data_IF_222841683068
#
_entry.id   IF_222841683068
#
_cell.length_a   1.000
_cell.length_b   1.000
_cell.length_c   1.000
_cell.angle_alpha   90.00
_cell.angle_beta   90.00
_cell.angle_gamma   90.00
#
_symmetry.space_group_name_H-M   'P 1'
#
loop_
_entity.id
_entity.type
_entity.pdbx_description
1 polymer ?
#
# COMPACT_ATOMS: atom_id res chain seq x y z
N UNK A 1 3.56 -13.98 -16.95
CA UNK A 1 4.43 -13.80 -16.92
C UNK A 1 5.82 -12.81 -16.75
N UNK A 2 6.97 -13.20 -15.56
CA UNK A 2 7.50 -12.40 -14.79
C UNK A 2 8.64 -12.44 -15.35
N UNK A 3 9.39 -12.24 -16.55
CA UNK A 3 10.85 -12.03 -16.63
C UNK A 3 11.50 -11.12 -15.89
N UNK A 4 12.70 -10.72 -15.24
CA UNK A 4 13.50 -12.09 -15.01
C UNK A 4 14.46 -11.60 -13.78
N UNK A 5 15.04 -12.07 -12.82
CA UNK A 5 15.63 -11.90 -11.30
C UNK A 5 17.40 -11.79 -12.00
N UNK A 6 17.71 -10.62 -11.42
CA UNK A 6 18.96 -10.34 -11.34
C UNK A 6 20.02 -10.69 -10.67
N UNK A 7 20.32 -11.87 -9.98
CA UNK A 7 21.33 -12.53 -9.22
C UNK A 7 22.45 -11.54 -8.96
N UNK A 8 22.72 -10.80 -7.63
CA UNK A 8 23.83 -10.27 -7.44
C UNK A 8 24.67 -11.08 -6.54
N UNK A 9 25.76 -10.87 -7.33
CA UNK A 9 27.08 -12.00 -6.36
C UNK A 9 26.74 -12.03 -4.96
N UNK A 10 27.86 -12.50 -3.93
CA UNK A 10 28.10 -12.16 -2.70
C UNK A 10 29.42 -10.88 -2.56
N UNK A 11 28.78 -8.98 -2.55
CA UNK A 11 29.55 -8.52 -2.08
C UNK A 11 29.21 -8.65 -0.33
N UNK A 12 30.91 -8.27 -0.10
CA UNK A 12 30.57 -7.94 1.64
C UNK A 12 29.77 -6.77 2.15
N UNK A 13 29.09 -7.72 2.70
CA UNK A 13 28.06 -6.72 3.03
C UNK A 13 28.22 -5.58 3.89
N UNK A 14 28.06 -4.05 3.06
CA UNK A 14 28.07 -2.89 3.64
C UNK A 14 27.79 -3.09 4.93
N UNK A 15 28.48 -2.15 5.95
CA UNK A 15 27.79 -1.68 7.38
C UNK A 15 26.71 -0.61 6.59
N UNK A 16 25.49 -0.65 6.85
CA UNK A 16 24.33 0.39 6.51
C UNK A 16 23.62 0.11 8.26
N UNK A 17 23.35 1.55 8.68
CA UNK A 17 22.60 1.32 9.51
C UNK A 17 21.07 2.41 9.59
N UNK A 18 20.01 1.46 10.24
CA UNK A 18 18.62 2.53 10.16
C UNK A 18 18.53 3.46 11.67
N UNK A 19 18.40 4.52 10.90
CA UNK A 19 17.57 5.56 12.20
C UNK A 19 16.17 5.70 12.32
N UNK A 20 15.59 5.28 13.32
CA UNK A 20 14.14 5.89 13.49
C UNK A 20 14.25 6.03 14.66
N UNK A 21 12.61 6.55 14.34
CA UNK A 21 11.62 6.79 15.90
C UNK A 21 10.92 5.62 16.77
N UNK A 22 11.35 5.26 17.67
CA UNK A 22 10.29 4.74 18.69
C UNK A 22 9.15 5.36 19.72
N UNK A 23 8.97 4.48 20.57
CA UNK A 23 8.13 5.46 21.84
C UNK A 23 9.07 5.85 22.50
N UNK A 24 10.43 5.32 22.87
CA UNK A 24 11.44 5.88 23.68
C UNK A 24 12.10 7.16 22.93
N UNK A 25 12.40 7.11 21.73
CA UNK A 25 12.83 8.15 21.00
C UNK A 25 13.74 7.61 20.37
N UNK A 26 14.53 8.50 19.10
CA UNK A 26 15.40 8.05 18.03
C UNK A 26 16.35 7.07 18.26
N UNK A 27 16.18 6.33 17.59
CA UNK A 27 17.32 4.90 17.85
C UNK A 27 18.21 4.98 16.15
N UNK A 28 19.29 4.52 16.01
CA UNK A 28 19.97 3.82 15.38
C UNK A 28 20.99 2.93 15.43
N UNK A 29 20.40 1.82 14.75
CA UNK A 29 21.34 0.43 14.81
C UNK A 29 21.73 0.12 13.35
N UNK A 30 22.35 -1.26 13.33
CA UNK A 30 22.75 -1.67 12.35
C UNK A 30 21.61 -2.59 11.45
N UNK A 31 21.72 -2.95 10.20
CA UNK A 31 20.20 -3.46 9.49
C UNK A 31 19.88 -4.57 9.98
N UNK A 32 20.73 -5.20 10.27
CA UNK A 32 20.55 -6.64 10.98
C UNK A 32 19.64 -6.71 12.11
N UNK A 33 20.11 -6.29 12.90
CA UNK A 33 19.54 -5.79 13.86
C UNK A 33 17.93 -5.73 13.93
N UNK A 34 17.42 -4.97 12.65
CA UNK A 34 16.69 -4.44 12.74
C UNK A 34 15.73 -5.19 11.95
N UNK A 35 16.07 -6.37 11.41
CA UNK A 35 15.06 -7.29 10.34
C UNK A 35 13.91 -7.80 10.87
N UNK A 36 13.84 -7.68 12.46
CA UNK A 36 12.59 -8.44 13.09
C UNK A 36 12.01 -7.33 13.83
N UNK A 37 12.18 -6.10 13.56
CA UNK A 37 11.08 -4.76 13.91
C UNK A 37 10.35 -4.57 13.39
N UNK A 38 8.63 -4.18 14.15
CA UNK A 38 7.80 -4.36 14.03
C UNK A 38 7.38 -2.47 13.69
N UNK A 39 7.71 -1.85 12.68
CA UNK A 39 7.70 -0.37 12.07
C UNK A 39 6.20 -0.19 11.69
N UNK A 40 5.65 -1.06 11.81
CA UNK A 40 4.25 -0.68 11.25
C UNK A 40 3.69 -0.63 12.36
N UNK A 41 4.05 -0.96 13.96
CA UNK A 41 3.75 -0.89 14.94
C UNK A 41 4.16 0.04 15.69
N UNK A 42 5.12 -0.69 16.14
CA UNK A 42 6.12 -0.04 17.10
C UNK A 42 6.98 1.77 17.41
N UNK A 43 7.20 1.79 15.64
CA UNK A 43 7.80 3.21 15.32
C UNK A 43 6.70 3.82 14.80
N UNK A 44 7.21 5.71 14.55
CA UNK A 44 6.93 6.71 13.74
C UNK A 44 7.47 7.48 12.88
N UNK A 45 7.00 8.24 12.14
CA UNK A 45 7.72 8.33 10.79
C UNK A 45 9.25 9.22 10.85
N UNK A 46 10.16 8.97 10.57
CA UNK A 46 11.07 9.75 10.91
C UNK A 46 11.28 11.08 10.61
N UNK A 47 10.46 11.89 9.71
CA UNK A 47 10.25 13.34 8.80
C UNK A 47 8.51 13.89 9.69
N UNK A 48 8.56 14.79 9.76
CA UNK A 48 7.38 15.72 10.35
C UNK A 48 6.74 16.04 8.72
N UNK A 49 5.46 16.19 8.34
CA UNK A 49 4.63 16.61 7.60
C UNK A 49 4.26 18.00 7.75
N UNK A 50 5.20 18.96 7.43
CA UNK A 50 5.16 20.19 7.63
C UNK A 50 3.80 21.14 6.27
N UNK A 51 3.15 21.49 7.03
CA UNK A 51 2.17 21.99 5.54
C UNK A 51 2.05 23.51 5.93
N UNK A 52 2.12 24.34 5.08
CA UNK A 52 2.55 25.98 4.54
C UNK A 52 1.64 26.60 3.58
N UNK A 53 1.56 28.06 3.88
CA UNK A 53 0.75 28.99 2.70
C UNK A 53 2.00 28.83 1.61
N UNK A 54 1.87 28.40 0.01
CA UNK A 54 2.25 28.14 -0.82
C UNK A 54 3.41 27.25 -1.42
N UNK A 55 3.43 25.73 -0.64
CA UNK A 55 3.72 24.69 -1.06
C UNK A 55 2.91 23.89 -2.19
N UNK A 56 4.05 23.47 -3.48
CA UNK A 56 3.90 22.58 -4.30
C UNK A 56 3.10 21.51 -4.20
N UNK A 57 3.44 20.74 -2.39
CA UNK A 57 2.70 19.24 -2.75
C UNK A 57 1.83 19.37 -1.48
N UNK A 58 0.95 18.39 -1.37
CA UNK A 58 0.03 18.02 -0.75
C UNK A 58 -0.10 17.14 0.20
N UNK A 59 0.67 17.77 1.50
CA UNK A 59 0.62 16.52 2.50
C UNK A 59 -0.74 16.70 3.31
N UNK A 60 -0.62 15.32 3.64
CA UNK A 60 -1.62 14.82 4.19
C UNK A 60 -1.58 13.76 4.90
N UNK A 61 -2.76 13.19 5.59
CA UNK A 61 -2.70 12.01 6.22
C UNK A 61 -4.29 11.22 5.29
N UNK A 62 -3.57 9.86 5.20
CA UNK A 62 -4.83 8.89 4.68
C UNK A 62 -4.90 8.04 5.67
N UNK A 63 -6.68 7.89 6.61
CA UNK A 63 -7.09 6.91 7.28
C UNK A 63 -7.10 5.54 6.25
N UNK A 64 -6.19 5.03 6.97
CA UNK A 64 -6.00 3.54 6.32
C UNK A 64 -6.68 2.17 7.29
N UNK A 65 -7.86 1.89 6.52
CA UNK A 65 -8.62 1.23 6.91
C UNK A 65 -8.41 -0.52 7.61
N UNK A 66 -7.12 -1.07 7.17
CA UNK A 66 -7.06 -2.22 7.52
C UNK A 66 -6.72 -2.04 8.58
N UNK A 67 -5.36 -0.77 9.35
CA UNK A 67 -4.41 -0.10 10.43
C UNK A 67 -6.07 0.37 11.62
N UNK A 68 -7.05 1.03 10.81
CA UNK A 68 -7.57 2.20 11.56
C UNK A 68 -6.55 3.33 12.21
N UNK A 69 -5.72 3.60 11.51
CA UNK A 69 -4.61 4.31 11.73
C UNK A 69 -4.31 5.59 10.34
N UNK A 70 -3.90 6.71 10.38
CA UNK A 70 -3.56 7.84 9.77
C UNK A 70 -2.28 7.67 9.78
N UNK A 71 -1.72 7.13 7.76
CA UNK A 71 -0.48 7.28 7.40
C UNK A 71 -0.30 8.31 6.77
N UNK A 72 0.75 9.04 6.63
CA UNK A 72 1.02 10.33 5.78
C UNK A 72 1.51 10.26 4.26
N UNK A 73 1.46 10.83 3.39
CA UNK A 73 1.63 11.46 2.41
C UNK A 73 2.37 12.98 2.02
N UNK A 74 3.21 13.20 1.16
CA UNK A 74 3.53 14.62 0.71
C UNK A 74 3.19 15.03 -0.27
N UNK A 75 2.48 13.44 -1.25
CA UNK A 75 2.18 13.87 -2.38
C UNK A 75 0.68 13.16 -3.41
N UNK A 76 -0.12 13.26 -4.25
CA UNK A 76 -0.73 12.43 -4.64
C UNK A 76 -1.10 11.47 -4.82
N UNK A 77 0.62 10.90 -5.66
CA UNK A 77 0.57 9.93 -6.09
C UNK A 77 0.94 9.09 -5.09
N UNK A 78 1.30 9.29 -3.88
CA UNK A 78 1.68 8.73 -2.94
C UNK A 78 0.43 8.34 -2.04
N UNK A 79 -0.13 9.34 -1.75
CA UNK A 79 -1.83 9.43 -1.14
C UNK A 79 -2.65 8.14 -2.07
N UNK A 80 -2.47 8.35 -3.58
CA UNK A 80 -2.85 7.18 -4.70
C UNK A 80 -2.34 5.83 -4.54
N UNK A 81 -0.91 5.87 -3.89
CA UNK A 81 -0.27 4.42 -3.75
C UNK A 81 -0.65 3.85 -2.50
N UNK A 82 -1.09 4.93 -1.10
CA UNK A 82 -1.37 4.32 -0.32
C UNK A 82 -2.75 3.72 -0.16
N UNK A 83 -4.16 4.56 -1.20
CA UNK A 83 -4.92 3.75 -1.36
C UNK A 83 -5.20 2.58 -1.87
N UNK A 84 -4.18 1.89 -2.79
CA UNK A 84 -4.27 1.02 -3.19
C UNK A 84 -3.45 0.10 -2.46
N UNK A 85 -2.08 0.15 -1.24
CA UNK A 85 -1.71 -0.77 -0.17
C UNK A 85 -3.01 -0.70 0.20
N UNK A 86 -4.39 0.33 0.73
CA UNK A 86 -5.24 -0.18 1.57
C UNK A 86 -6.25 -0.54 0.86
N UNK A 87 -6.18 -0.87 -0.23
CA UNK A 87 -7.09 -2.28 -0.62
C UNK A 87 -6.42 -3.19 -1.37
N UNK A 88 -5.50 -3.86 -0.53
CA UNK A 88 -4.37 -4.90 -0.90
C UNK A 88 -5.34 -6.05 0.36
N UNK A 89 -5.45 -6.65 0.26
CA UNK A 89 -5.76 -7.82 1.44
C UNK A 89 -4.31 -8.19 2.04
N UNK A 90 -3.69 -8.73 1.00
CA UNK A 90 -1.85 -8.87 1.89
C UNK A 90 -1.27 -8.06 2.77
N UNK A 91 -2.12 -6.32 2.52
CA UNK A 91 -1.16 -5.57 3.22
C UNK A 91 -1.87 -5.90 4.56
N UNK A 92 -0.87 -5.26 5.71
CA UNK A 92 -1.41 -5.54 6.80
C UNK A 92 -1.40 -4.63 8.06
N UNK A 93 -0.28 -3.44 7.40
CA UNK A 93 0.50 -2.79 8.20
C UNK A 93 1.56 -2.05 6.70
N UNK A 94 0.78 -0.63 7.29
CA UNK A 94 2.16 0.52 6.55
C UNK A 94 2.54 1.53 7.62
N UNK A 95 3.75 1.80 7.61
CA UNK A 95 4.47 3.15 7.97
C UNK A 95 4.79 4.15 6.81
N UNK A 96 4.45 5.13 7.05
CA UNK A 96 5.44 6.48 5.93
C UNK A 96 6.52 7.28 6.53
N UNK A 97 7.90 7.20 5.72
CA UNK A 97 8.94 7.02 6.34
C UNK A 97 9.57 6.82 7.01
N UNK A 98 9.81 5.38 7.33
CA UNK A 98 9.54 4.51 8.48
C UNK A 98 11.18 5.19 9.14
N UNK A 99 12.12 5.01 8.51
CA UNK A 99 13.62 5.17 8.66
C UNK A 99 14.73 5.82 8.17
N UNK A 100 15.68 6.32 8.24
CA UNK A 100 16.53 6.65 7.36
C UNK A 100 17.72 5.63 7.20
N UNK A 101 18.06 5.29 6.08
CA UNK A 101 18.89 4.52 5.59
C UNK A 101 20.80 5.38 5.59
N UNK A 102 21.56 4.87 6.18
CA UNK A 102 22.16 5.21 6.32
C UNK A 102 23.66 4.60 6.06
N UNK A 103 24.14 5.29 4.53
CA UNK A 103 25.56 4.16 4.02
C UNK A 103 26.76 5.01 4.48
N UNK A 104 28.05 4.53 4.45
CA UNK A 104 29.12 4.67 4.90
C UNK A 104 29.83 6.07 4.03
N UNK A 105 29.20 5.78 2.41
CA UNK A 105 29.98 7.57 1.95
C UNK A 105 28.82 8.63 1.94
N UNK A 106 28.16 8.20 3.34
CA UNK A 106 27.73 10.02 4.04
C UNK A 106 26.65 9.62 3.15
N UNK A 107 25.99 9.53 2.49
CA UNK A 107 24.93 9.18 1.98
C UNK A 107 23.73 8.81 2.67
N UNK A 108 22.77 9.31 2.38
CA UNK A 108 21.16 8.45 3.50
C UNK A 108 20.13 8.73 2.60
N UNK A 109 18.94 8.55 2.73
CA UNK A 109 18.23 8.36 2.23
C UNK A 109 16.30 7.56 3.10
N UNK A 110 15.66 8.47 2.93
CA UNK A 110 14.02 7.64 3.06
C UNK A 110 12.80 6.87 2.73
N UNK A 111 13.05 6.08 2.75
CA UNK A 111 11.92 5.78 2.13
C UNK A 111 10.53 6.22 2.45
N UNK A 112 9.19 6.42 1.21
CA UNK A 112 8.16 6.38 1.16
C UNK A 112 7.57 5.54 2.39
N UNK A 113 7.39 4.40 1.93
CA UNK A 113 6.93 3.99 3.12
C UNK A 113 7.48 2.45 3.48
N UNK A 114 7.02 1.50 4.38
CA UNK A 114 7.35 0.16 4.96
C UNK A 114 6.19 -0.45 4.67
N UNK A 115 6.05 -1.56 4.67
CA UNK A 115 4.84 -2.37 3.84
C UNK A 115 4.72 -3.72 4.48
N UNK A 116 3.85 -4.00 5.35
CA UNK A 116 3.66 -5.17 6.24
C UNK A 116 3.02 -6.54 5.35
N UNK A 117 3.43 -7.24 4.65
CA UNK A 117 2.14 -8.15 4.19
C UNK A 117 1.71 -9.21 5.33
N UNK A 118 0.69 -10.10 5.39
CA UNK A 118 0.06 -11.46 5.82
C UNK A 118 0.68 -12.22 5.91
N UNK A 119 1.67 -12.49 5.16
CA UNK A 119 3.22 -13.59 5.45
C UNK A 119 4.14 -13.21 5.92
N UNK A 120 3.66 -12.25 6.45
CA UNK A 120 5.29 -11.49 7.50
C UNK A 120 6.43 -10.61 6.70
N UNK A 121 6.16 -11.00 5.48
CA UNK A 121 7.36 -10.35 4.56
C UNK A 121 7.12 -8.85 4.89
N UNK A 122 8.17 -8.37 4.05
CA UNK A 122 8.52 -6.81 4.40
C UNK A 122 8.40 -6.81 2.95
N UNK A 123 7.93 -5.19 2.29
CA UNK A 123 8.02 -4.50 1.08
C UNK A 123 8.23 -2.77 1.74
N UNK A 124 9.43 -2.04 1.24
CA UNK A 124 10.27 -0.99 1.51
C UNK A 124 9.71 -0.34 -0.25
N UNK A 125 9.09 0.71 -0.47
CA UNK A 125 8.33 1.30 -1.31
C UNK A 125 9.29 2.73 -1.81
N UNK A 126 9.77 3.14 -2.50
CA UNK A 126 9.74 4.29 -2.99
C UNK A 126 8.75 4.91 -3.85
N UNK A 127 7.70 6.34 -3.79
CA UNK A 127 7.14 6.83 -5.20
C UNK A 127 7.64 8.01 -5.68
N UNK A 128 8.25 7.35 -6.59
CA UNK A 128 8.20 8.44 -8.08
C UNK A 128 8.05 8.39 -9.23
N UNK A 129 7.12 9.32 -9.90
CA UNK A 129 6.52 9.23 -11.10
C UNK A 129 7.73 9.53 -12.63
N UNK A 130 7.42 8.39 -12.80
CA UNK A 130 8.50 7.81 -14.00
C UNK A 130 9.58 8.85 -14.80
N UNK A 131 8.33 10.22 -15.15
CA UNK A 131 9.25 11.32 -15.96
C UNK A 131 10.13 12.08 -15.05
N UNK A 132 10.39 12.01 -13.68
CA UNK A 132 11.09 12.39 -12.84
C UNK A 132 12.42 12.04 -12.03
N UNK A 133 12.93 11.15 -12.79
CA UNK A 133 14.33 10.40 -11.75
C UNK A 133 15.29 10.52 -12.22
N UNK A 134 16.07 11.05 -11.82
CA UNK A 134 16.97 11.42 -12.15
C UNK A 134 18.50 10.42 -11.95
N UNK A 135 19.46 10.00 -12.79
CA UNK A 135 20.40 9.19 -12.66
C UNK A 135 21.15 9.16 -10.94
N UNK A 136 21.03 9.71 -10.35
CA UNK A 136 21.18 10.35 -8.95
C UNK A 136 20.19 9.35 -7.92
N UNK A 137 18.74 9.48 -8.15
CA UNK A 137 17.97 8.95 -7.68
C UNK A 137 17.66 7.48 -7.78
N UNK A 138 18.07 6.81 -9.36
CA UNK A 138 18.23 5.63 -9.53
C UNK A 138 19.27 4.88 -8.76
N UNK A 139 20.73 5.64 -8.93
CA UNK A 139 21.57 4.98 -7.68
C UNK A 139 21.14 4.73 -6.27
N UNK A 140 20.21 5.31 -5.82
CA UNK A 140 19.38 5.63 -4.48
C UNK A 140 18.97 4.64 -4.48
N UNK A 141 17.81 4.39 -5.31
CA UNK A 141 16.72 3.14 -5.33
C UNK A 141 17.87 2.04 -5.47
N UNK A 142 18.69 1.86 -6.24
CA UNK A 142 19.20 0.35 -6.64
C UNK A 142 20.35 0.25 -5.06
N UNK A 143 20.62 0.94 -4.51
CA UNK A 143 21.51 0.97 -2.77
C UNK A 143 20.18 0.36 -2.37
N UNK A 144 19.23 0.76 -2.12
CA UNK A 144 17.84 0.77 -0.99
C UNK A 144 17.23 -0.25 -1.14
N UNK A 145 17.12 -1.08 -2.47
CA UNK A 145 17.35 -2.39 -3.37
C UNK A 145 18.10 -3.28 -2.86
N UNK A 146 19.53 -3.01 -2.71
CA UNK A 146 20.22 -3.76 -2.52
C UNK A 146 20.65 -3.72 -1.12
N UNK A 147 20.00 -2.88 -0.08
CA UNK A 147 19.97 -2.89 1.21
C UNK A 147 18.96 -3.33 1.99
N UNK A 148 17.49 -3.31 1.46
CA UNK A 148 16.38 -4.56 1.59
C UNK A 148 16.67 -5.79 1.76
N UNK A 149 17.73 -6.17 0.44
CA UNK A 149 17.72 -7.52 -0.26
C UNK A 149 18.65 -8.72 1.33
N UNK A 150 19.64 -7.43 1.51
CA UNK A 150 20.29 -7.98 2.94
C UNK A 150 19.79 -8.62 3.79
N UNK A 151 18.20 -7.97 4.22
CA UNK A 151 17.52 -8.58 5.23
C UNK A 151 16.17 -9.19 4.85
N UNK A 152 16.43 -9.80 3.63
CA UNK A 152 15.70 -10.83 2.68
C UNK A 152 14.24 -10.02 3.05
N UNK A 153 14.25 -8.59 2.52
CA UNK A 153 12.40 -7.59 2.38
C UNK A 153 13.03 -7.12 1.12
N UNK A 154 12.04 -7.30 0.44
CA UNK A 154 11.06 -6.64 -0.77
C UNK A 154 11.65 -4.76 -1.02
N UNK A 155 11.99 -4.57 -2.41
CA UNK A 155 11.89 -3.06 -2.61
C UNK A 155 10.55 -3.04 -3.87
N UNK A 156 10.58 -2.12 -3.45
CA UNK A 156 9.68 -1.36 -5.39
C UNK A 156 9.81 -0.07 -5.00
N UNK A 157 10.02 0.26 -6.06
CA UNK A 157 10.01 1.92 -6.80
C UNK A 157 8.65 2.17 -7.87
N UNK A 158 7.60 2.53 -7.34
CA UNK A 158 6.01 2.90 -7.79
C UNK A 158 6.12 4.17 -8.60
N UNK A 159 5.42 4.17 -9.56
CA UNK A 159 5.15 4.93 -9.89
C UNK A 159 3.72 5.90 -9.82
N UNK A 160 2.87 6.46 -10.85
CA UNK A 160 1.27 6.58 -10.88
C UNK A 160 1.09 5.42 -10.96
N UNK A 161 -0.49 5.09 -10.28
CA UNK A 161 -1.40 4.24 -10.58
C UNK A 161 -1.91 4.36 -11.96
N UNK A 162 -2.08 3.46 -12.79
CA UNK A 162 -2.94 3.32 -14.05
C UNK A 162 -4.30 4.12 -13.60
N UNK A 163 -4.44 5.18 -14.74
CA UNK A 163 -5.90 6.13 -14.49
C UNK A 163 -7.17 5.56 -13.97
N UNK A 164 -7.73 3.92 -14.74
CA UNK A 164 -8.68 3.29 -14.55
C UNK A 164 -8.42 2.27 -13.17
N UNK A 165 -7.27 1.70 -13.05
CA UNK A 165 -7.11 1.20 -11.58
C UNK A 165 -7.35 2.41 -10.48
N UNK A 166 -7.11 3.58 -10.65
CA UNK A 166 -7.12 4.64 -9.62
C UNK A 166 -8.84 5.16 -9.81
N UNK A 167 -9.09 5.24 -10.67
CA UNK A 167 -10.55 5.77 -10.76
C UNK A 167 -11.24 5.23 -10.12
N UNK A 168 -11.38 3.63 -10.20
CA UNK A 168 -12.22 2.37 -9.60
C UNK A 168 -11.75 2.36 -8.24
N UNK A 169 -10.56 1.97 -7.79
CA UNK A 169 -10.35 2.91 -6.19
C UNK A 169 -10.41 3.87 -5.28
N UNK A 170 -10.46 4.89 -6.19
CA UNK A 170 -10.63 5.90 -5.53
C UNK A 170 -12.44 6.33 -5.49
N UNK A 171 -13.02 5.92 -6.43
CA UNK A 171 -14.35 5.03 -5.81
C UNK A 171 -14.82 4.32 -4.80
N UNK A 172 -14.21 3.19 -4.73
CA UNK A 172 -14.30 2.13 -3.97
C UNK A 172 -13.85 2.69 -2.13
N UNK A 173 -13.04 3.38 -2.68
CA UNK A 173 -12.50 4.27 -1.18
C UNK A 173 -13.08 4.79 0.12
N UNK A 174 -14.30 5.33 -1.03
CA UNK A 174 -15.42 6.05 -0.20
C UNK A 174 -16.34 4.67 0.92
N UNK A 175 -16.37 3.48 0.51
CA UNK A 175 -17.32 2.67 1.03
C UNK A 175 -16.00 1.83 2.35
N UNK A 176 -15.16 1.92 2.17
CA UNK A 176 -14.52 0.96 3.00
C UNK A 176 -13.96 1.19 4.52
N UNK A 177 -14.87 2.15 5.23
CA UNK A 177 -15.14 2.32 6.51
C UNK A 177 -15.71 0.84 7.20
N UNK A 178 -15.54 0.20 8.45
CA UNK A 178 -16.24 -0.61 8.63
C UNK A 178 -18.43 -0.58 8.98
N UNK A 179 -18.30 0.66 9.15
CA UNK A 179 -19.70 1.10 9.35
C UNK A 179 -20.45 0.77 7.72
N UNK A 180 -19.72 0.57 6.95
CA UNK A 180 -20.58 0.49 5.58
C UNK A 180 -21.32 -1.15 5.73
N UNK A 181 -20.17 -1.77 6.43
CA UNK A 181 -20.56 -3.49 6.51
C UNK A 181 -21.76 -3.42 7.05
N UNK A 182 -22.54 -4.42 6.51
CA UNK A 182 -24.24 -4.77 7.34
C UNK A 182 -23.78 -6.66 6.98
N UNK A 183 -23.57 -7.24 7.67
CA UNK A 183 -23.15 -8.60 7.77
C UNK A 183 -24.36 -9.36 7.39
N UNK A 184 -25.35 -9.43 7.36
CA UNK A 184 -26.38 -10.13 6.47
C UNK A 184 -26.65 -9.95 5.19
N UNK A 185 -26.28 -8.56 4.62
CA UNK A 185 -26.16 -8.24 3.14
C UNK A 185 -24.84 -8.53 2.84
N UNK A 186 -24.07 -8.88 3.52
CA UNK A 186 -22.59 -9.41 3.12
C UNK A 186 -22.67 -10.82 2.59
N UNK A 187 -23.33 -11.81 3.78
CA UNK A 187 -23.54 -13.03 3.45
C UNK A 187 -24.63 -13.34 2.34
N UNK A 188 -25.70 -12.52 2.15
CA UNK A 188 -26.65 -12.82 1.06
C UNK A 188 -25.74 -11.96 -0.85
N UNK A 189 -24.94 -11.53 -0.19
CA UNK A 189 -24.05 -11.41 -1.62
C UNK A 189 -22.90 -11.78 -2.01
N UNK A 190 -22.43 -12.77 -0.75
CA UNK A 190 -21.63 -13.72 -0.91
C UNK A 190 -22.47 -15.06 -1.32
N UNK A 191 -23.64 -15.47 -1.08
CA UNK A 191 -24.29 -16.65 -1.98
C UNK A 191 -24.48 -16.33 -3.37
N UNK A 192 -24.98 -15.09 -3.79
CA UNK A 192 -24.95 -14.66 -4.86
C UNK A 192 -23.61 -14.51 -5.98
N UNK A 193 -22.81 -13.56 -5.12
CA UNK A 193 -21.52 -13.65 -5.98
C UNK A 193 -20.46 -15.06 -6.28
N UNK A 194 -21.17 -16.40 -5.65
CA UNK A 194 -20.33 -17.57 -5.19
C UNK A 194 -19.98 -18.24 -6.81
N UNK A 195 -21.16 -17.64 -8.30
CA UNK A 195 -20.58 -17.87 -9.35
C UNK A 195 -20.58 -16.32 -9.78
N UNK A 196 -19.83 -16.10 -10.49
CA UNK A 196 -19.61 -15.05 -11.33
C UNK A 196 -20.77 -14.61 -12.27
N UNK A 197 -21.04 -13.07 -12.25
CA UNK A 197 -21.95 -12.55 -12.42
C UNK A 197 -22.05 -10.98 -12.59
N UNK A 198 -22.83 -10.14 -13.51
CA UNK A 198 -22.84 -8.97 -13.76
C UNK A 198 -23.19 -8.25 -11.95
N UNK A 199 -22.71 -6.94 -11.66
CA UNK A 199 -22.47 -6.41 -10.56
C UNK A 199 -23.80 -5.95 -10.06
N UNK A 200 -24.91 -5.36 -11.45
CA UNK A 200 -26.12 -4.94 -11.04
C UNK A 200 -27.32 -6.11 -11.19
N UNK A 201 -26.86 -7.20 -12.05
CA UNK A 201 -27.59 -8.37 -11.50
C UNK A 201 -27.34 -9.29 -10.07
N UNK A 202 -26.09 -9.04 -9.49
CA UNK A 202 -26.07 -9.68 -8.21
C UNK A 202 -26.82 -8.75 -6.95
N UNK A 203 -26.49 -8.00 -7.29
CA UNK A 203 -27.60 -6.41 -6.52
C UNK A 203 -28.48 -6.63 -6.59
N UNK A 204 -29.89 -6.86 -7.36
CA UNK A 204 -31.30 -6.83 -7.73
C UNK A 204 -31.41 -8.49 -6.70
N UNK A 205 -30.76 -9.20 -7.37
CA UNK A 205 -31.06 -10.59 -6.55
C UNK A 205 -31.04 -10.30 -4.71
N UNK A 206 -30.67 -9.53 -4.87
CA UNK A 206 -29.73 -9.31 -2.67
C UNK A 206 -31.29 -8.47 -2.96
N UNK A 207 -30.97 -7.38 -3.54
CA UNK A 207 -32.40 -6.64 -2.95
C UNK A 207 -32.41 -5.38 -3.72
N UNK A 208 -32.73 -3.98 -2.31
CA UNK A 208 -32.78 -2.50 -2.63
C UNK A 208 -31.16 -2.02 -3.30
N UNK A 209 -31.07 -1.76 -4.55
CA UNK A 209 -29.73 -1.39 -4.69
C UNK A 209 -29.04 0.23 -4.03
N UNK A 210 -29.45 0.96 -3.45
CA UNK A 210 -29.15 2.04 -2.64
C UNK A 210 -28.83 1.74 -1.67
N UNK A 211 -29.55 0.27 -0.64
CA UNK A 211 -28.98 -0.69 0.42
C UNK A 211 -27.72 -1.59 0.22
N UNK A 212 -27.99 -2.07 -1.18
CA UNK A 212 -26.92 -2.97 -1.62
C UNK A 212 -25.55 -2.60 -1.88
N UNK A 213 -25.76 -1.73 -2.94
CA UNK A 213 -24.28 -1.39 -3.80
C UNK A 213 -23.40 -0.69 -2.41
N UNK A 214 -23.78 0.02 -1.40
CA UNK A 214 -22.59 0.18 -0.32
C UNK A 214 -21.81 -0.98 0.19
N UNK A 215 -22.51 -1.50 0.74
CA UNK A 215 -21.61 -3.73 1.09
C UNK A 215 -21.07 -4.01 -0.11
N UNK A 216 -21.58 -3.96 -1.23
CA UNK A 216 -20.66 -4.81 -2.71
C UNK A 216 -19.83 -3.88 -2.57
N UNK A 217 -19.81 -2.76 -3.02
CA UNK A 217 -18.54 -1.91 -2.59
C UNK A 217 -17.29 -2.17 -1.46
N UNK A 218 -17.93 -1.74 -0.58
CA UNK A 218 -16.92 -2.23 0.98
C UNK A 218 -16.44 -3.61 0.43
N UNK A 219 -17.15 -4.67 -0.01
CA UNK A 219 -16.74 -6.03 0.26
C UNK A 219 -15.60 -6.30 -0.85
N UNK A 220 -15.98 -5.47 -2.24
CA UNK A 220 -14.58 -5.34 -3.26
C UNK A 220 -13.27 -4.68 -2.74
N UNK A 221 -14.13 -3.74 -2.17
CA UNK A 221 -12.68 -2.63 -1.27
C UNK A 221 -11.76 -3.73 -0.43
N UNK A 222 -12.07 -4.75 0.45
CA UNK A 222 -11.55 -5.56 1.21
C UNK A 222 -11.26 -6.91 0.28
N UNK A 223 -11.59 -7.23 -1.01
CA UNK A 223 -10.99 -8.06 -1.33
C UNK A 223 -11.92 -9.75 -1.39
N UNK A 224 -13.00 -9.41 -0.64
CA UNK A 224 -14.25 -10.36 -0.30
C UNK A 224 -14.98 -10.52 -1.65
N UNK A 225 -15.46 -9.47 -2.28
CA UNK A 225 -15.52 -9.82 -3.39
C UNK A 225 -14.25 -9.40 -4.46
N UNK A 226 -14.13 -9.99 -5.66
CA UNK A 226 -13.55 -9.41 -6.58
C UNK A 226 -14.11 -9.09 -8.25
N UNK A 227 -13.21 -7.69 -8.82
CA UNK A 227 -13.51 -7.67 -10.34
C UNK A 227 -12.57 -7.33 -10.91
N UNK A 228 -12.33 -7.44 -12.35
CA UNK A 228 -10.88 -6.65 -12.71
C UNK A 228 -11.69 -5.25 -12.35
N UNK A 229 -10.41 -4.58 -11.94
CA UNK A 229 -10.41 -3.23 -11.60
C UNK A 229 -9.15 -2.50 -12.46
N UNK A 230 -8.68 -3.19 -13.15
CA UNK A 230 -7.95 -2.43 -14.38
C UNK A 230 -7.78 -2.31 -15.83
N UNK A 231 -8.59 -3.21 -16.26
CA UNK A 231 -9.51 -3.68 -17.95
C UNK A 231 -10.17 -2.38 -18.45
N UNK A 232 -11.40 -2.00 -17.18
CA UNK A 232 -12.37 -0.98 -17.41
C UNK A 232 -13.04 -0.05 -16.26
N UNK A 233 -13.43 0.95 -15.91
CA UNK A 233 -14.21 1.46 -14.70
C UNK A 233 -15.18 0.60 -14.40
N UNK A 234 -15.48 0.71 -13.27
CA UNK A 234 -16.39 -0.77 -12.48
C UNK A 234 -17.76 0.15 -13.12
N UNK A 235 -18.84 -0.64 -13.74
CA UNK A 235 -20.31 -0.23 -14.14
C UNK A 235 -20.84 -1.77 -13.67
N UNK A 236 -22.21 -1.39 -14.75
CA UNK A 236 -23.31 -2.09 -14.08
C UNK A 236 -23.11 -3.67 -14.64
N UNK A 237 -22.48 -4.33 -15.50
CA UNK A 237 -22.02 -5.61 -16.39
C UNK A 237 -21.12 -5.94 -16.01
N UNK A 238 -19.97 -5.21 -14.94
CA UNK A 238 -19.05 -5.69 -14.48
C UNK A 238 -19.06 -6.95 -13.91
N UNK A 239 -18.48 -8.42 -14.64
CA UNK A 239 -18.15 -9.64 -13.71
C UNK A 239 -17.43 -9.31 -12.38
N UNK A 240 -18.40 -9.67 -11.24
CA UNK A 240 -17.97 -9.80 -9.82
C UNK A 240 -18.09 -11.23 -9.64
N UNK A 241 -17.37 -12.10 -8.89
CA UNK A 241 -17.03 -12.95 -8.24
C UNK A 241 -17.15 -12.80 -7.03
N UNK A 242 -16.84 -14.27 -6.58
CA UNK A 242 -16.13 -14.15 -4.77
C UNK A 242 -14.34 -14.44 -4.65
N UNK A 243 -14.15 -13.44 -3.64
CA UNK A 243 -12.55 -13.61 -3.34
C UNK A 243 -12.18 -14.62 -2.46
N UNK A 244 -10.80 -14.75 -2.52
CA UNK A 244 -10.52 -15.78 -1.80
C UNK A 244 -10.37 -15.78 -0.10
N UNK A 245 -10.83 -14.64 0.35
CA UNK A 245 -10.95 -14.37 2.02
C UNK A 245 -12.11 -14.06 2.96
N UNK A 246 -13.42 -15.33 2.34
CA UNK A 246 -14.41 -14.97 3.18
C UNK A 246 -14.08 -15.55 4.93
#
# INVERSE_FOLDING_TARGET
MLTSAVSAGPGVASAVDLEFNTREGCTRQSLDRCAATRFELDCSPVRNFPSFRGQRNFPGLWWFATTGAHVGHESWVERDQLMALDADPDVVGVLSQPFWIHWRDGTRHAPDYFVRRRDGSVVVVDVREDDRISDADRDVFDRSAATCAMVGWDYLRVGSLDPVLRANLRWLSGYRHPRVLKIGLADQLAEVFARVRPLMAGVHAVGTPLVVLPVLFHLLWHGRLVADLQGAALGDDTAIGLGTGW
#
